data_IF_513198525817
#
_entry.id   IF_513198525817
#
_cell.length_a   1.000
_cell.length_b   1.000
_cell.length_c   1.000
_cell.angle_alpha   90.00
_cell.angle_beta   90.00
_cell.angle_gamma   90.00
#
_symmetry.space_group_name_H-M   'P 1'
#
loop_
_entity.id
_entity.type
_entity.pdbx_description
1 polymer ?
#
# COMPACT_ATOMS: atom_id res chain seq x y z
N UNK A 1 -12.59 16.24 19.08
CA UNK A 1 -13.15 15.72 17.52
C UNK A 1 -11.62 15.71 16.84
N UNK A 2 -11.49 14.23 16.13
CA UNK A 2 -10.35 13.89 15.51
C UNK A 2 -10.31 14.67 14.45
N UNK A 3 -9.73 16.23 14.03
CA UNK A 3 -9.24 16.67 12.97
C UNK A 3 -8.52 16.08 11.83
N UNK A 4 -8.74 15.15 10.97
CA UNK A 4 -8.05 14.83 9.81
C UNK A 4 -7.16 15.91 8.68
N UNK A 5 -6.49 15.94 8.93
CA UNK A 5 -5.19 16.62 8.54
C UNK A 5 -5.77 16.70 6.66
N UNK A 6 -6.45 15.80 5.89
CA UNK A 6 -7.15 15.69 4.61
C UNK A 6 -8.46 16.72 4.92
N UNK A 7 -8.32 17.84 3.48
CA UNK A 7 -9.83 18.41 3.48
C UNK A 7 -11.20 17.60 3.22
N UNK A 8 -12.10 18.17 3.50
CA UNK A 8 -13.37 16.60 2.34
C UNK A 8 -13.18 16.89 1.13
N UNK A 9 -13.28 15.04 0.07
CA UNK A 9 -12.92 14.93 -0.95
C UNK A 9 -11.34 14.68 -1.19
N UNK A 10 -10.71 15.36 -0.39
CA UNK A 10 -9.01 14.78 -1.12
C UNK A 10 -8.85 13.26 -0.86
N UNK A 11 -7.96 13.18 -2.11
CA UNK A 11 -7.34 11.69 -2.59
C UNK A 11 -6.99 11.36 -1.46
N UNK A 12 -6.94 10.12 -0.66
CA UNK A 12 -6.43 9.50 0.49
C UNK A 12 -5.99 7.97 0.29
N UNK A 13 -6.26 7.33 -0.45
CA UNK A 13 -5.80 6.24 -0.83
C UNK A 13 -5.66 5.99 -2.38
N UNK A 14 -4.84 5.17 -2.78
CA UNK A 14 -4.81 4.39 -3.90
C UNK A 14 -4.28 2.68 -4.00
N UNK A 15 -4.52 2.03 -4.96
CA UNK A 15 -4.22 0.96 -4.89
C UNK A 15 -3.79 0.07 -6.21
N UNK A 16 -3.38 -0.84 -6.18
CA UNK A 16 -2.96 -1.53 -7.69
C UNK A 16 -3.48 -2.68 -7.52
N UNK A 17 -4.14 -3.25 -8.72
CA UNK A 17 -4.62 -4.67 -9.23
C UNK A 17 -3.33 -5.21 -10.05
N UNK A 18 -2.97 -6.27 -9.77
CA UNK A 18 -1.83 -6.82 -10.56
C UNK A 18 -1.86 -8.56 -10.20
N UNK A 19 -1.85 -9.29 -11.82
CA UNK A 19 -1.71 -10.61 -11.23
C UNK A 19 -0.07 -10.77 -10.89
N UNK A 20 0.82 -10.27 -10.72
CA UNK A 20 2.19 -10.36 -10.33
C UNK A 20 2.45 -9.53 -9.14
N UNK A 21 1.70 -9.65 -7.70
CA UNK A 21 2.18 -9.08 -6.65
C UNK A 21 4.12 -9.32 -6.07
N UNK A 22 4.48 -10.30 -6.64
CA UNK A 22 6.06 -10.50 -5.78
C UNK A 22 6.90 -9.63 -7.31
N UNK A 23 6.43 -9.31 -8.75
CA UNK A 23 6.77 -8.17 -9.64
C UNK A 23 6.84 -6.96 -9.28
N UNK A 24 5.47 -6.52 -8.38
CA UNK A 24 5.07 -5.09 -8.60
C UNK A 24 5.75 -5.22 -7.19
N UNK A 25 6.02 -5.91 -5.91
CA UNK A 25 6.69 -5.73 -4.77
C UNK A 25 8.01 -5.42 -4.98
N UNK A 26 9.01 -5.85 -5.78
CA UNK A 26 9.83 -5.93 -6.30
C UNK A 26 10.54 -4.42 -7.05
N UNK A 27 9.91 -4.20 -8.17
CA UNK A 27 9.36 -2.88 -8.67
C UNK A 27 9.15 -1.66 -7.56
N UNK A 28 8.40 -1.56 -7.01
CA UNK A 28 8.03 -0.67 -5.93
C UNK A 28 9.23 -0.62 -4.58
N UNK A 29 9.83 -1.60 -4.50
CA UNK A 29 10.81 -1.80 -3.16
C UNK A 29 12.20 -1.18 -3.93
N UNK A 30 12.45 -1.91 -5.11
CA UNK A 30 13.69 -0.87 -5.72
C UNK A 30 13.67 0.74 -6.58
N UNK A 31 12.16 0.74 -6.69
CA UNK A 31 11.94 2.83 -6.93
C UNK A 31 12.09 3.15 -5.29
N UNK A 32 10.67 3.04 -5.13
CA UNK A 32 11.20 3.84 -3.79
C UNK A 32 10.99 2.98 -2.29
N UNK A 33 11.81 2.26 -2.10
CA UNK A 33 11.89 1.34 -0.93
C UNK A 33 10.44 0.69 -0.27
N UNK A 34 9.44 0.47 -0.48
CA UNK A 34 8.31 0.11 -0.80
C UNK A 34 8.41 -1.15 -0.07
N UNK A 35 8.07 -2.03 1.09
CA UNK A 35 7.79 -3.08 1.41
C UNK A 35 6.72 -4.01 1.49
N UNK A 36 6.11 -5.04 1.17
CA UNK A 36 4.96 -5.65 0.93
C UNK A 36 4.46 -6.39 2.37
N UNK A 37 3.76 -6.19 2.37
CA UNK A 37 2.97 -6.65 4.05
C UNK A 37 1.22 -7.09 3.88
N UNK A 38 1.53 -8.60 3.79
CA UNK A 38 0.41 -9.68 3.58
C UNK A 38 -0.70 -8.83 4.70
N UNK A 39 -1.84 -9.05 4.01
CA UNK A 39 -3.36 -8.77 4.93
C UNK A 39 -3.82 -10.29 5.70
N UNK A 40 -2.88 -11.06 5.19
CA UNK A 40 -3.58 -12.47 5.97
C UNK A 40 -3.59 -13.75 4.54
N UNK A 41 -3.69 -15.22 5.03
CA UNK A 41 -3.44 -15.87 3.69
C UNK A 41 -5.03 -16.01 3.22
N UNK A 42 -6.15 -15.52 3.87
CA UNK A 42 -7.41 -15.28 3.56
C UNK A 42 -8.06 -14.55 2.46
N UNK A 43 -7.08 -13.37 2.32
CA UNK A 43 -7.42 -12.20 1.79
C UNK A 43 -7.38 -12.19 -0.25
N UNK A 44 -7.03 -12.89 -0.13
CA UNK A 44 -6.68 -13.51 -1.90
C UNK A 44 -5.88 -13.05 -2.41
N UNK A 45 -4.18 -12.33 -1.71
CA UNK A 45 -3.22 -11.78 -2.09
C UNK A 45 -3.13 -10.61 -1.76
N UNK A 46 -4.20 -9.90 -1.47
CA UNK A 46 -4.60 -8.51 -0.81
C UNK A 46 -3.10 -8.07 0.63
N UNK A 47 -2.29 -6.82 0.19
CA UNK A 47 -2.04 -6.40 1.48
C UNK A 47 -1.52 -4.76 1.00
N UNK A 48 -0.62 -4.51 1.91
CA UNK A 48 -0.22 -3.13 2.42
C UNK A 48 1.55 -2.73 1.80
N UNK A 49 1.80 -1.83 0.73
CA UNK A 49 3.08 -1.29 0.35
C UNK A 49 3.79 -0.10 1.80
N UNK A 50 4.39 -0.85 2.64
CA UNK A 50 5.36 0.29 3.16
C UNK A 50 6.36 0.88 3.24
N UNK A 51 6.45 1.87 3.84
CA UNK A 51 7.80 2.68 3.82
C UNK A 51 8.02 2.83 5.43
N UNK A 52 9.06 2.42 6.03
CA UNK A 52 9.58 3.03 7.26
C UNK A 52 8.32 2.44 8.26
N UNK A 53 7.33 1.32 8.10
CA UNK A 53 6.35 1.00 9.11
C UNK A 53 4.81 1.75 8.71
N UNK A 54 4.99 2.92 7.89
CA UNK A 54 3.92 3.06 7.27
C UNK A 54 3.24 2.80 6.26
N UNK A 55 2.07 2.70 5.82
CA UNK A 55 1.39 2.51 5.01
C UNK A 55 1.90 3.92 3.61
N UNK A 56 2.37 2.86 2.42
CA UNK A 56 2.08 3.98 1.52
C UNK A 56 1.33 3.94 0.11
N UNK A 57 0.85 2.53 0.08
CA UNK A 57 -0.38 2.58 -0.70
C UNK A 57 -0.63 0.82 -0.30
#
# INVERSE_FOLDING_TARGET
>A
MLTSPYAPGSPIWVELSTPDIEGATAFYNGLFGWDFVSAGPDTGGYGLLRLGGRTAA
#
